data_IF_685157258573
#
_entry.id   IF_685157258573
#
_cell.length_a   1.000
_cell.length_b   1.000
_cell.length_c   1.000
_cell.angle_alpha   90.00
_cell.angle_beta   90.00
_cell.angle_gamma   90.00
#
_symmetry.space_group_name_H-M   'P 1'
#
loop_
_entity.id
_entity.type
_entity.pdbx_description
1 polymer ?
#
# COMPACT_ATOMS: atom_id res chain seq x y z
N UNK A 1 34.65 -6.86 -31.26
CA UNK A 1 33.81 -7.43 -30.58
C UNK A 1 33.60 -6.34 -29.32
N UNK A 2 31.96 -6.31 -29.20
CA UNK A 2 31.95 -5.31 -28.64
C UNK A 2 31.22 -6.00 -26.95
N UNK A 3 32.06 -5.56 -25.90
CA UNK A 3 31.72 -6.92 -24.86
C UNK A 3 30.39 -5.95 -24.41
N UNK A 4 29.26 -6.45 -24.36
CA UNK A 4 27.99 -6.24 -23.51
C UNK A 4 27.97 -6.13 -22.02
N UNK A 5 28.50 -5.53 -20.82
CA UNK A 5 28.08 -5.69 -19.68
C UNK A 5 26.39 -5.77 -19.37
N UNK A 6 26.20 -6.93 -19.50
CA UNK A 6 24.91 -6.97 -18.48
C UNK A 6 24.77 -6.11 -16.90
N UNK A 7 24.49 -5.38 -17.10
CA UNK A 7 24.04 -4.69 -15.35
C UNK A 7 23.13 -6.06 -14.86
N UNK A 8 22.96 -6.92 -14.32
CA UNK A 8 22.60 -7.59 -13.23
C UNK A 8 22.17 -6.73 -12.18
N UNK A 9 20.47 -6.13 -12.11
CA UNK A 9 20.02 -5.95 -11.18
C UNK A 9 19.97 -6.52 -10.33
N UNK A 10 20.45 -5.91 -9.11
CA UNK A 10 20.62 -6.71 -7.56
C UNK A 10 18.55 -6.91 -7.32
N UNK A 11 18.49 -8.82 -7.44
CA UNK A 11 16.95 -9.16 -7.22
C UNK A 11 17.05 -9.11 -5.73
N UNK A 12 16.71 -7.78 -5.47
CA UNK A 12 15.84 -8.11 -3.71
C UNK A 12 14.84 -9.00 -3.36
N UNK A 13 15.61 -9.84 -2.45
CA UNK A 13 14.08 -10.77 -1.92
C UNK A 13 13.07 -9.86 -1.07
N UNK A 14 12.22 -10.30 -1.08
CA UNK A 14 10.68 -9.96 -0.66
C UNK A 14 11.18 -9.61 0.80
N UNK A 15 11.22 -8.19 1.78
CA UNK A 15 10.83 -8.42 3.07
C UNK A 15 9.72 -9.57 3.66
N UNK A 16 10.00 -10.31 4.65
CA UNK A 16 9.54 -11.20 5.69
C UNK A 16 8.27 -10.25 6.35
N UNK A 17 7.61 -10.59 6.57
CA UNK A 17 6.46 -9.38 7.66
C UNK A 17 5.62 -10.50 8.15
N UNK A 18 5.76 -10.40 9.62
CA UNK A 18 5.01 -11.84 10.40
C UNK A 18 4.46 -11.17 11.64
N UNK A 19 3.88 -11.56 11.78
CA UNK A 19 3.50 -11.26 13.86
C UNK A 19 4.17 -11.99 14.24
N UNK A 20 4.19 -11.40 15.61
CA UNK A 20 5.05 -12.32 16.87
C UNK A 20 3.59 -12.28 17.98
N UNK A 21 3.78 -12.84 18.35
CA UNK A 21 3.11 -12.71 20.36
C UNK A 21 3.66 -13.72 21.36
N UNK A 22 4.31 -12.24 22.16
CA UNK A 22 4.99 -12.79 23.58
C UNK A 22 3.90 -12.82 24.72
N UNK A 23 4.50 -12.96 25.93
CA UNK A 23 3.96 -12.67 27.52
C UNK A 23 3.31 -10.94 27.62
N UNK A 24 4.51 -10.37 26.32
CA UNK A 24 4.09 -8.66 26.34
C UNK A 24 2.92 -8.31 25.44
N UNK A 25 2.60 -9.29 24.62
CA UNK A 25 1.68 -8.77 23.53
C UNK A 25 2.06 -9.35 22.17
N UNK A 26 1.76 -8.39 21.00
CA UNK A 26 2.20 -8.89 20.25
C UNK A 26 3.08 -7.88 18.87
N UNK A 27 3.69 -8.23 18.38
CA UNK A 27 4.85 -7.72 17.47
C UNK A 27 4.24 -7.97 16.29
N UNK A 28 5.02 -6.61 15.44
CA UNK A 28 5.11 -7.02 13.77
C UNK A 28 6.57 -7.10 14.12
N UNK A 29 7.01 -8.44 12.94
CA UNK A 29 8.59 -8.37 12.68
C UNK A 29 9.00 -8.44 11.09
N UNK A 30 9.86 -7.49 11.13
CA UNK A 30 10.20 -7.67 9.63
C UNK A 30 11.69 -8.15 9.27
N UNK A 31 11.95 -9.48 8.86
CA UNK A 31 13.24 -9.52 8.41
C UNK A 31 13.25 -10.74 9.66
N UNK A 32 12.20 -11.32 10.60
CA UNK A 32 12.69 -11.56 12.39
C UNK A 32 12.95 -10.32 13.45
N UNK A 33 13.04 -8.89 12.65
CA UNK A 33 13.64 -7.84 13.63
C UNK A 33 12.36 -7.33 14.15
N UNK A 34 12.46 -6.86 15.38
CA UNK A 34 11.23 -5.91 15.93
C UNK A 34 10.86 -4.83 15.01
N UNK A 35 9.43 -4.72 14.51
CA UNK A 35 9.21 -3.22 13.35
C UNK A 35 7.94 -2.25 14.17
N UNK A 36 8.80 -1.21 14.90
CA UNK A 36 8.06 -0.46 15.04
C UNK A 36 7.08 0.73 14.19
N UNK A 37 6.25 0.89 13.90
CA UNK A 37 5.77 1.30 13.46
C UNK A 37 5.34 2.83 13.70
N UNK A 38 6.19 3.90 12.93
CA UNK A 38 6.12 5.30 12.96
C UNK A 38 4.99 6.00 11.66
N UNK A 39 3.83 5.39 11.58
CA UNK A 39 2.76 4.90 10.78
C UNK A 39 2.41 6.54 10.06
N UNK A 40 2.01 6.88 8.97
CA UNK A 40 0.94 7.87 8.74
C UNK A 40 0.13 7.01 7.84
N UNK A 41 -1.57 8.23 7.96
CA UNK A 41 -2.38 7.59 6.36
C UNK A 41 -1.79 8.55 5.13
N UNK A 42 -1.65 8.23 4.07
CA UNK A 42 -1.28 9.28 2.97
C UNK A 42 -2.41 8.96 1.72
N UNK A 43 -2.41 10.07 1.02
CA UNK A 43 -3.38 10.11 -0.52
C UNK A 43 -2.81 11.56 -0.60
N UNK A 44 -2.97 11.37 -2.55
CA UNK A 44 -2.52 13.16 -3.01
C UNK A 44 -4.00 13.73 -3.28
N UNK A 45 -4.19 15.08 -3.10
CA UNK A 45 -5.06 15.85 -3.26
C UNK A 45 -4.23 17.48 -3.50
N UNK A 46 -4.37 17.78 -4.70
CA UNK A 46 -3.78 18.93 -4.87
C UNK A 46 -4.72 20.01 -4.40
N UNK A 47 -3.97 21.62 -4.02
CA UNK A 47 -4.96 22.69 -3.85
C UNK A 47 -6.05 22.70 -5.21
N UNK A 48 -7.23 23.11 -4.46
CA UNK A 48 -8.51 23.21 -5.93
C UNK A 48 -9.54 22.11 -5.99
N UNK A 49 -8.66 20.58 -5.93
CA UNK A 49 -9.01 19.57 -6.18
C UNK A 49 -9.42 18.63 -4.89
N UNK A 50 -10.20 17.42 -5.08
CA UNK A 50 -11.26 16.68 -4.35
C UNK A 50 -10.55 15.07 -4.09
N UNK A 51 -11.52 14.66 -3.49
CA UNK A 51 -11.61 13.16 -3.56
C UNK A 51 -11.71 12.26 -4.69
N UNK A 52 -12.15 12.92 -6.31
CA UNK A 52 -11.83 12.43 -7.31
C UNK A 52 -11.02 12.41 -8.09
N UNK A 53 -9.41 12.89 -7.19
CA UNK A 53 -8.58 13.46 -8.24
C UNK A 53 -8.00 11.98 -8.10
N UNK A 54 -6.81 12.25 -9.42
CA UNK A 54 -6.13 10.67 -9.23
C UNK A 54 -4.95 11.01 -9.94
N UNK A 55 -4.03 10.99 -8.96
CA UNK A 55 -2.84 10.87 -9.23
C UNK A 55 -2.05 9.87 -10.06
N UNK A 56 -2.45 9.39 -10.45
CA UNK A 56 -2.17 8.05 -11.27
C UNK A 56 -2.59 8.27 -12.75
N UNK A 57 -3.04 9.07 -13.07
CA UNK A 57 -3.36 9.57 -14.29
C UNK A 57 -2.43 10.16 -14.88
N UNK A 58 -1.64 10.78 -14.03
CA UNK A 58 -0.75 11.82 -14.20
C UNK A 58 0.65 11.13 -15.18
N UNK A 59 1.28 11.56 -15.63
CA UNK A 59 2.40 11.83 -16.07
C UNK A 59 3.35 11.21 -15.22
N UNK A 60 4.53 9.81 -15.50
CA UNK A 60 5.61 9.71 -14.25
C UNK A 60 6.19 10.63 -13.41
N UNK A 61 6.63 11.70 -14.61
CA UNK A 61 7.30 12.65 -13.89
C UNK A 61 7.14 13.88 -12.87
N UNK A 62 5.33 13.89 -12.54
CA UNK A 62 5.04 14.65 -12.08
C UNK A 62 4.35 13.71 -10.87
N UNK A 63 3.92 12.03 -11.11
CA UNK A 63 3.85 11.00 -10.08
C UNK A 63 4.89 11.22 -9.68
N UNK A 64 6.36 11.32 -9.84
CA UNK A 64 7.62 11.45 -9.01
C UNK A 64 8.09 12.34 -8.08
N UNK A 65 7.79 13.46 -8.96
CA UNK A 65 8.14 15.00 -8.31
C UNK A 65 7.10 14.90 -6.84
N UNK A 66 5.65 14.32 -7.04
CA UNK A 66 4.74 14.12 -5.76
C UNK A 66 5.20 13.46 -4.36
N UNK A 67 5.69 12.28 -5.07
CA UNK A 67 6.33 11.10 -4.26
C UNK A 67 7.49 11.50 -3.45
N UNK A 68 8.48 12.20 -4.63
CA UNK A 68 10.21 12.65 -3.66
C UNK A 68 9.50 13.72 -3.13
N UNK A 69 8.84 15.00 -2.97
CA UNK A 69 8.64 15.55 -1.99
C UNK A 69 8.10 15.47 -0.77
N UNK A 70 6.98 14.53 -1.02
CA UNK A 70 6.34 13.80 0.45
C UNK A 70 7.15 12.95 1.33
N UNK A 71 6.89 12.08 0.63
CA UNK A 71 7.81 10.84 0.72
C UNK A 71 9.33 11.43 1.70
N UNK A 72 10.10 12.58 0.88
CA UNK A 72 10.99 12.71 1.36
C UNK A 72 10.93 13.46 2.66
N UNK A 73 10.08 14.66 2.81
CA UNK A 73 9.85 15.19 4.31
C UNK A 73 9.24 13.72 4.99
N UNK A 74 8.66 12.97 4.97
CA UNK A 74 8.12 11.89 5.69
C UNK A 74 9.24 10.92 6.61
N UNK A 75 10.60 10.59 5.19
CA UNK A 75 11.55 10.32 5.74
C UNK A 75 12.60 11.35 6.58
N UNK A 76 12.47 12.66 6.47
CA UNK A 76 13.32 12.99 7.66
C UNK A 76 12.42 13.81 8.68
N UNK A 77 11.26 13.50 8.81
CA UNK A 77 10.52 13.43 10.00
C UNK A 77 9.91 11.70 10.76
N UNK A 78 10.92 11.18 10.06
CA UNK A 78 11.08 9.71 10.63
C UNK A 78 9.76 8.44 11.00
N UNK A 79 9.36 9.23 9.64
CA UNK A 79 8.22 7.97 9.52
C UNK A 79 8.54 6.82 8.46
N UNK A 80 8.37 5.54 8.59
CA UNK A 80 8.46 4.56 7.81
C UNK A 80 7.60 3.87 7.67
N UNK A 81 5.90 4.11 7.89
CA UNK A 81 5.27 3.15 6.87
C UNK A 81 4.30 4.25 6.34
N UNK A 82 3.51 4.17 5.42
CA UNK A 82 2.22 4.62 5.46
C UNK A 82 0.91 3.23 5.09
N UNK A 83 0.04 4.34 5.47
CA UNK A 83 -1.22 3.33 4.39
C UNK A 83 -2.21 3.91 3.66
N UNK A 84 -2.18 3.46 2.41
CA UNK A 84 -2.81 4.34 1.38
C UNK A 84 -3.83 3.02 1.01
N UNK A 85 -4.98 3.72 0.08
CA UNK A 85 -5.80 2.79 -0.57
C UNK A 85 -5.38 1.98 -1.81
N UNK A 86 -5.97 0.85 -1.78
CA UNK A 86 -6.03 -0.08 -3.61
C UNK A 86 -5.87 0.61 -4.91
N UNK A 87 -6.06 1.99 -4.70
CA UNK A 87 -5.52 2.58 -5.81
C UNK A 87 -4.16 3.14 -6.54
N UNK A 88 -3.16 2.91 -5.79
CA UNK A 88 -2.16 3.34 -5.58
C UNK A 88 -1.39 2.09 -6.57
N UNK A 89 -1.18 2.05 -7.64
CA UNK A 89 -0.25 0.80 -9.08
C UNK A 89 1.06 0.54 -8.12
N UNK A 90 1.11 -0.76 -7.97
CA UNK A 90 2.26 -1.41 -6.93
C UNK A 90 3.68 -1.26 -7.83
N UNK A 91 3.91 -0.64 -8.90
CA UNK A 91 5.45 0.12 -8.98
C UNK A 91 5.98 1.50 -8.58
N UNK A 92 4.56 2.24 -8.03
CA UNK A 92 4.70 3.23 -7.05
C UNK A 92 4.97 2.76 -5.62
N UNK A 93 4.38 1.57 -5.01
CA UNK A 93 4.41 0.88 -3.78
C UNK A 93 5.89 0.54 -3.89
N UNK A 94 6.23 0.40 -5.22
CA UNK A 94 8.05 -0.07 -5.41
C UNK A 94 9.09 0.89 -4.98
N UNK A 95 8.30 1.96 -5.69
CA UNK A 95 9.42 3.25 -5.61
C UNK A 95 9.54 3.26 -4.35
N UNK A 96 8.53 4.17 -3.60
CA UNK A 96 8.31 4.39 -2.10
C UNK A 96 9.16 3.72 -1.46
N UNK A 97 8.88 2.46 -1.48
CA UNK A 97 9.98 1.95 -1.23
C UNK A 97 11.56 1.81 -1.13
N UNK A 98 11.69 1.58 -2.12
CA UNK A 98 13.17 1.75 -2.86
C UNK A 98 13.97 3.35 -2.45
N UNK A 99 13.48 4.00 -2.93
CA UNK A 99 13.71 5.40 -2.86
C UNK A 99 13.40 5.80 -1.48
N UNK A 100 12.84 5.78 -1.15
CA UNK A 100 12.33 6.30 0.78
C UNK A 100 12.44 6.03 1.91
N UNK A 101 12.33 4.56 1.34
CA UNK A 101 12.21 3.49 2.40
C UNK A 101 11.50 3.23 3.54
N UNK A 102 10.49 3.70 2.99
CA UNK A 102 9.03 3.59 3.43
C UNK A 102 7.85 2.53 3.12
N UNK A 103 7.81 1.66 4.28
CA UNK A 103 6.63 0.60 3.94
C UNK A 103 5.34 0.91 3.69
N UNK A 104 4.28 0.47 2.93
CA UNK A 104 2.90 0.95 2.46
C UNK A 104 2.11 -0.30 2.65
N UNK A 105 1.13 0.02 3.90
CA UNK A 105 -0.04 -0.83 3.96
C UNK A 105 -0.69 -0.47 2.98
N UNK A 106 -1.50 -1.46 2.06
CA UNK A 106 -2.00 -1.55 1.21
C UNK A 106 -3.42 -1.72 1.59
N UNK A 107 -4.78 -0.29 1.51
CA UNK A 107 -5.49 -0.74 2.24
C UNK A 107 -6.70 -0.99 1.54
N UNK A 108 -7.23 -2.04 1.44
CA UNK A 108 -8.93 -2.16 0.65
C UNK A 108 -9.62 -1.37 1.70
N UNK A 109 -10.97 -0.86 1.21
CA UNK A 109 -12.01 -1.20 1.84
C UNK A 109 -13.07 -1.99 2.31
N UNK A 110 -13.11 -3.35 1.84
CA UNK A 110 -13.63 -4.82 2.00
C UNK A 110 -15.23 -4.42 2.86
N UNK A 111 -15.83 -3.22 1.79
CA UNK A 111 -17.23 -2.95 1.77
C UNK A 111 -17.42 -2.35 2.41
N UNK A 112 -16.80 -1.54 3.48
CA UNK A 112 -17.09 -0.48 4.42
C UNK A 112 -18.08 0.71 4.18
N UNK A 113 -18.74 0.85 2.97
CA UNK A 113 -19.26 1.87 1.80
C UNK A 113 -20.49 0.93 1.74
N UNK A 114 -20.71 0.07 1.70
CA UNK A 114 -21.63 -0.74 1.09
C UNK A 114 -20.83 -1.90 -0.38
N UNK A 115 -21.39 -2.79 -0.76
CA UNK A 115 -20.88 -3.65 -1.77
C UNK A 115 -21.82 -4.40 -2.55
N UNK A 116 -21.26 -4.63 -3.92
CA UNK A 116 -22.47 -5.67 -4.30
C UNK A 116 -22.52 -7.35 -4.38
N UNK A 117 -22.83 -7.37 -3.97
CA UNK A 117 -23.05 -8.94 -3.56
C UNK A 117 -24.31 -9.57 -4.16
N UNK A 118 -23.74 -10.75 -4.80
CA UNK A 118 -24.82 -11.99 -5.60
C UNK A 118 -25.16 -11.04 -6.71
N UNK A 119 -24.51 -9.73 -7.42
CA UNK A 119 -25.06 -9.02 -8.54
C UNK A 119 -26.06 -7.50 -8.33
N UNK A 120 -26.26 -7.58 -6.63
CA UNK A 120 -27.13 -6.62 -6.13
C UNK A 120 -25.97 -5.65 -4.66
N UNK A 121 -26.53 -4.57 -4.86
CA UNK A 121 -26.04 -3.25 -4.02
C UNK A 121 -26.70 -3.58 -2.86
N UNK A 122 -25.51 -4.12 -2.08
CA UNK A 122 -26.09 -3.69 -0.35
C UNK A 122 -25.42 -2.98 0.20
N UNK A 123 -25.83 -1.52 0.55
CA UNK A 123 -25.37 -0.24 1.56
C UNK A 123 -25.02 -0.60 2.87
N UNK A 124 -25.42 -1.66 3.64
CA UNK A 124 -25.07 -1.94 4.79
C UNK A 124 -24.48 -3.40 4.89
N UNK A 125 -22.86 -3.46 4.55
CA UNK A 125 -22.27 -4.67 4.31
C UNK A 125 -22.62 -5.53 6.20
N UNK A 126 -22.79 -7.11 5.50
CA UNK A 126 -23.15 -8.26 6.76
C UNK A 126 -22.01 -8.97 6.56
N UNK A 127 -21.38 -8.74 7.48
CA UNK A 127 -20.03 -9.87 7.59
C UNK A 127 -20.51 -10.84 8.43
N UNK A 128 -21.82 -10.92 8.74
CA UNK A 128 -22.24 -12.24 9.17
C UNK A 128 -22.49 -13.09 8.21
N UNK A 129 -23.17 -12.69 7.10
CA UNK A 129 -23.63 -13.33 5.40
C UNK A 129 -22.36 -14.24 5.13
N UNK A 130 -22.10 -15.49 5.00
CA UNK A 130 -21.48 -16.30 3.91
C UNK A 130 -21.21 -15.79 2.89
N UNK A 131 -22.15 -15.16 2.04
CA UNK A 131 -22.15 -15.14 0.71
C UNK A 131 -21.32 -13.88 0.32
N UNK A 132 -21.44 -12.64 1.44
CA UNK A 132 -20.73 -11.38 1.77
C UNK A 132 -19.29 -11.66 2.12
N UNK A 133 -19.23 -12.49 2.83
CA UNK A 133 -17.78 -12.57 3.34
C UNK A 133 -17.10 -13.18 2.10
N UNK A 134 -17.51 -14.50 1.26
CA UNK A 134 -16.71 -14.89 -0.03
C UNK A 134 -16.51 -13.84 -0.77
N UNK A 135 -17.99 -13.35 -1.14
CA UNK A 135 -17.91 -12.36 -2.32
C UNK A 135 -16.58 -11.24 -1.95
N UNK A 136 -16.24 -10.86 -0.71
CA UNK A 136 -15.32 -9.92 -0.34
C UNK A 136 -13.78 -10.43 -0.74
N UNK A 137 -13.72 -11.69 0.31
CA UNK A 137 -12.39 -12.80 0.04
C UNK A 137 -12.32 -12.14 -1.34
N UNK A 138 -13.16 -13.10 -2.26
CA UNK A 138 -12.48 -13.34 -3.85
C UNK A 138 -12.20 -12.18 -4.36
N UNK A 139 -12.24 -10.72 -3.88
CA UNK A 139 -12.57 -9.24 -4.90
C UNK A 139 -11.23 -9.12 -3.77
N UNK A 140 -11.01 -9.17 -2.77
CA UNK A 140 -9.75 -8.88 -2.27
C UNK A 140 -8.59 -9.77 -2.64
N UNK A 141 -8.42 -10.62 -2.92
CA UNK A 141 -7.85 -12.08 -3.36
C UNK A 141 -7.14 -11.32 -5.51
N UNK A 142 -7.85 -10.75 -5.84
CA UNK A 142 -7.18 -9.38 -6.99
C UNK A 142 -6.59 -8.68 -6.65
N UNK A 143 -6.32 -8.11 -5.57
CA UNK A 143 -5.48 -6.92 -5.55
C UNK A 143 -4.08 -7.78 -4.50
N UNK A 144 -3.88 -8.61 -4.17
CA UNK A 144 -2.75 -9.46 -3.38
C UNK A 144 -1.82 -9.84 -4.09
#
# INVERSE_FOLDING_TARGET
MICSLAFASPSFAADEVTTYKDEKGWKLLVNGEDFYMKGVVWGYTPRNENYSYNLWGESDDFIRKVLDYDFGLMKAAGVNAVRSFTMIPPRWVTYIYREHGIMTVVNDLMGRYGYTVGGKWVPFTDYSDPLTRETLIRDMMKVV
#
